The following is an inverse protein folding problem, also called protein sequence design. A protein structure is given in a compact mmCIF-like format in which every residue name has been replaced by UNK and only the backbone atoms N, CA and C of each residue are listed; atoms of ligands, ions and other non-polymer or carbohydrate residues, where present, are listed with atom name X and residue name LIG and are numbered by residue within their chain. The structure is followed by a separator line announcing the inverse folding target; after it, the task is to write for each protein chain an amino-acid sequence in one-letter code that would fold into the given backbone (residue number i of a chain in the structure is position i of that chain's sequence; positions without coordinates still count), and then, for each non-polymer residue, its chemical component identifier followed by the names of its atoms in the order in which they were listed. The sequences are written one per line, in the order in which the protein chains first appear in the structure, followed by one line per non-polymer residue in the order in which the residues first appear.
data_IF_024302615882
#
_entry.id   IF_024302615882
#
_cell.length_a   1.000
_cell.length_b   1.000
_cell.length_c   1.000
_cell.angle_alpha   90.00
_cell.angle_beta   90.00
_cell.angle_gamma   90.00
#
_symmetry.space_group_name_H-M   'P 1'
#
loop_
_entity.id
_entity.type
_entity.pdbx_description
1 polymer ?
#
# COMPACT_ATOMS: atom_id res chain seq x y z
N UNK A 1 27.39 -3.90 -12.47
CA UNK A 1 25.60 -2.85 -12.03
C UNK A 1 24.47 -3.92 -12.52
N UNK A 2 24.15 -3.97 -10.89
CA UNK A 2 22.75 -5.24 -11.71
C UNK A 2 21.74 -4.30 -12.10
N UNK A 3 20.75 -5.21 -12.61
CA UNK A 3 19.35 -5.13 -13.19
C UNK A 3 18.48 -3.27 -12.33
N UNK A 4 18.30 -3.95 -10.91
CA UNK A 4 17.92 -3.31 -9.66
C UNK A 4 18.42 -1.62 -9.46
N UNK A 5 20.22 -1.75 -9.66
CA UNK A 5 20.59 -0.61 -9.65
C UNK A 5 20.57 0.07 -10.76
N UNK A 6 20.43 -0.49 -11.88
CA UNK A 6 20.36 0.15 -13.42
C UNK A 6 18.90 0.93 -13.25
N UNK A 7 17.80 0.07 -12.57
CA UNK A 7 16.66 0.66 -12.85
C UNK A 7 16.70 1.81 -11.72
N UNK A 8 17.06 2.06 -10.40
CA UNK A 8 17.07 3.05 -9.42
C UNK A 8 18.43 3.82 -10.21
N UNK A 9 19.70 4.08 -10.79
CA UNK A 9 19.95 4.85 -11.26
C UNK A 9 19.44 5.38 -12.42
N UNK A 10 18.98 4.62 -13.19
CA UNK A 10 17.76 4.79 -14.54
C UNK A 10 16.99 5.80 -14.15
N UNK A 11 16.30 5.96 -12.77
CA UNK A 11 15.20 6.73 -12.22
C UNK A 11 15.57 8.08 -12.05
N UNK A 12 17.05 7.86 -11.79
CA UNK A 12 18.08 8.95 -10.88
C UNK A 12 19.09 9.56 -12.04
N UNK A 13 18.78 9.29 -13.78
CA UNK A 13 20.02 9.81 -14.61
C UNK A 13 18.83 9.71 -16.07
N UNK A 14 18.74 11.12 -16.31
CA UNK A 14 18.32 11.34 -17.82
C UNK A 14 19.40 10.49 -18.79
N UNK A 15 20.63 10.64 -18.73
CA UNK A 15 21.57 9.25 -20.14
C UNK A 15 21.11 7.73 -19.80
N UNK A 16 21.27 7.50 -18.59
CA UNK A 16 20.83 6.32 -18.39
C UNK A 16 19.29 5.92 -18.62
N UNK A 17 18.66 6.15 -18.75
CA UNK A 17 17.49 6.21 -19.09
C UNK A 17 17.04 5.45 -20.19
N UNK A 18 17.82 5.61 -21.26
CA UNK A 18 17.74 5.27 -22.72
C UNK A 18 18.20 3.63 -22.46
N UNK A 19 19.74 3.77 -21.62
CA UNK A 19 20.44 2.10 -22.15
C UNK A 19 19.03 0.86 -20.93
N UNK A 20 18.58 1.90 -19.92
CA UNK A 20 17.96 0.51 -18.94
C UNK A 20 16.67 0.50 -19.48
N UNK A 21 15.49 1.08 -20.75
CA UNK A 21 14.50 0.39 -20.72
C UNK A 21 14.62 -0.85 -21.41
N UNK A 22 15.46 -1.32 -21.91
CA UNK A 22 15.61 -2.90 -22.64
C UNK A 22 15.75 -3.67 -21.83
N UNK A 23 16.55 -3.23 -20.50
CA UNK A 23 17.06 -4.68 -19.62
C UNK A 23 15.92 -4.69 -18.38
N UNK A 24 15.29 -3.54 -17.83
CA UNK A 24 13.96 -3.48 -16.83
C UNK A 24 13.18 -5.12 -17.24
N UNK A 25 13.14 -5.80 -16.03
CA UNK A 25 12.39 -6.93 -16.05
C UNK A 25 10.79 -5.94 -15.85
N UNK A 26 9.44 -6.18 -16.64
CA UNK A 26 8.23 -5.96 -16.56
C UNK A 26 7.87 -5.70 -14.88
N UNK A 27 7.85 -4.81 -14.58
CA UNK A 27 7.74 -4.54 -13.02
C UNK A 27 5.76 -4.80 -13.22
N UNK A 28 5.51 -5.81 -11.86
CA UNK A 28 4.16 -6.56 -11.58
C UNK A 28 3.59 -6.35 -10.96
N UNK A 29 3.61 -5.18 -9.88
CA UNK A 29 2.64 -4.45 -9.16
C UNK A 29 3.67 -3.15 -8.38
N UNK A 30 2.60 -2.41 -7.94
CA UNK A 30 2.88 -1.02 -7.54
C UNK A 30 1.86 -0.60 -6.42
N UNK A 31 2.57 -0.80 -5.03
CA UNK A 31 1.70 -0.02 -4.07
C UNK A 31 2.28 1.49 -3.86
N UNK A 32 1.27 2.48 -3.33
CA UNK A 32 1.59 4.01 -2.72
C UNK A 32 0.91 3.67 -1.31
N UNK A 33 1.82 3.73 -0.13
CA UNK A 33 1.49 3.95 0.94
C UNK A 33 1.88 5.45 1.55
N UNK A 34 0.51 5.89 2.82
CA UNK A 34 0.84 7.18 3.33
C UNK A 34 0.82 6.73 4.78
N UNK A 35 1.62 7.55 5.16
CA UNK A 35 2.68 7.11 6.93
C UNK A 35 2.15 8.71 6.85
N UNK A 36 3.19 9.63 7.50
CA UNK A 36 3.46 10.43 8.36
C UNK A 36 4.61 11.03 6.79
N UNK A 37 4.61 10.17 5.83
CA UNK A 37 5.31 10.24 4.49
C UNK A 37 4.94 9.59 3.69
N UNK A 38 4.70 9.64 1.96
CA UNK A 38 4.45 9.14 1.29
C UNK A 38 5.64 7.80 0.89
N UNK A 39 5.25 6.62 0.71
CA UNK A 39 6.18 5.76 0.05
C UNK A 39 5.63 4.71 -1.43
N UNK A 40 6.87 4.69 -2.30
CA UNK A 40 5.57 3.84 -3.30
C UNK A 40 6.99 2.39 -3.55
N UNK A 41 6.58 1.26 -3.57
CA UNK A 41 7.21 0.13 -3.94
C UNK A 41 6.50 -0.20 -5.39
N UNK A 42 7.52 -0.73 -5.84
CA UNK A 42 7.22 -1.21 -7.85
C UNK A 42 8.20 -2.89 -7.17
N UNK A 43 7.12 -3.90 -7.57
CA UNK A 43 7.47 -5.71 -7.59
C UNK A 43 7.43 -6.00 -8.64
N UNK A 44 9.51 -6.16 -9.09
CA UNK A 44 9.62 -6.91 -9.98
C UNK A 44 9.66 -8.26 -9.46
N UNK A 45 8.93 -9.15 -9.63
CA UNK A 45 8.44 -10.76 -9.60
C UNK A 45 7.86 -11.24 -8.13
N UNK A 46 8.36 -11.79 -7.48
CA UNK A 46 7.79 -12.59 -6.20
C UNK A 46 8.44 -11.64 -5.11
N UNK A 47 10.08 -11.64 -4.92
CA UNK A 47 10.94 -11.23 -4.11
C UNK A 47 11.76 -10.39 -4.16
N UNK A 48 11.91 -9.29 -5.86
CA UNK A 48 12.46 -8.38 -5.11
C UNK A 48 11.26 -7.16 -5.54
N UNK A 49 12.04 -6.21 -4.65
CA UNK A 49 11.37 -4.95 -5.07
C UNK A 49 11.80 -3.42 -4.65
N UNK A 50 11.41 -2.09 -5.35
CA UNK A 50 12.12 -1.00 -5.15
C UNK A 50 11.26 0.00 -4.52
N UNK A 51 11.62 0.13 -3.56
CA UNK A 51 10.92 1.31 -2.38
C UNK A 51 11.73 2.88 -2.73
N UNK A 52 10.54 3.98 -2.97
CA UNK A 52 10.87 5.00 -2.98
C UNK A 52 10.13 5.46 -1.74
N UNK A 53 11.12 6.70 -1.01
CA UNK A 53 10.62 6.86 0.37
C UNK A 53 10.39 8.69 0.11
N UNK A 54 9.58 9.31 0.31
CA UNK A 54 9.41 11.09 0.37
C UNK A 54 8.87 11.21 1.76
N UNK A 55 9.26 12.10 2.20
CA UNK A 55 8.92 12.87 3.64
C UNK A 55 8.53 14.20 3.64
N UNK A 56 8.31 14.51 2.49
CA UNK A 56 8.00 15.67 2.09
C UNK A 56 6.94 15.47 0.62
N UNK A 57 5.45 16.02 1.06
CA UNK A 57 4.51 15.66 -0.40
C UNK A 57 4.82 16.53 -1.50
N UNK A 58 5.37 17.76 -1.29
CA UNK A 58 5.32 18.86 -2.01
C UNK A 58 7.10 18.48 -3.12
N UNK A 59 7.55 19.17 -2.02
CA UNK A 59 8.98 19.15 -2.65
C UNK A 59 10.27 18.27 -1.51
N UNK A 60 10.45 16.96 -2.08
CA UNK A 60 11.22 16.31 -0.89
C UNK A 60 12.95 16.52 -0.90
N UNK A 61 13.49 16.95 -0.18
CA UNK A 61 14.65 17.57 -0.01
C UNK A 61 15.56 16.11 -0.18
N UNK A 62 15.21 15.42 -0.16
CA UNK A 62 16.15 13.97 0.01
C UNK A 62 14.75 12.91 -0.22
N UNK A 63 15.24 12.07 -1.17
CA UNK A 63 14.63 10.44 -1.29
C UNK A 63 15.39 9.25 -0.91
N UNK A 64 14.73 8.55 -0.16
CA UNK A 64 15.06 7.39 -0.12
C UNK A 64 14.71 6.33 -1.09
N UNK A 65 16.35 5.51 -1.80
CA UNK A 65 15.35 4.36 -2.23
C UNK A 65 16.00 2.77 -2.02
N UNK A 66 15.46 2.41 -1.25
CA UNK A 66 15.67 0.75 -0.91
C UNK A 66 15.14 -0.18 -1.74
N UNK A 67 16.52 -0.97 -2.12
CA UNK A 67 16.48 -2.00 -2.96
C UNK A 67 16.57 -3.36 -2.51
N UNK A 68 15.35 -4.39 -2.73
CA UNK A 68 15.45 -5.54 -1.70
C UNK A 68 15.27 -6.62 -3.19
N UNK A 69 16.73 -7.75 -3.06
CA UNK A 69 16.68 -8.89 -4.27
C UNK A 69 17.45 -9.64 -3.42
N UNK A 70 16.34 -10.84 -3.79
CA UNK A 70 16.20 -11.93 -2.69
C UNK A 70 16.48 -11.96 -0.90
N UNK A 71 17.96 -11.81 -0.94
CA UNK A 71 18.60 -11.59 0.93
C UNK A 71 19.06 -10.55 0.53
N UNK A 72 19.60 -9.83 0.00
CA UNK A 72 20.26 -8.59 -0.16
C UNK A 72 19.37 -7.64 -0.11
N UNK A 73 19.66 -5.98 0.58
CA UNK A 73 18.87 -4.93 0.79
C UNK A 73 20.16 -4.07 1.11
N UNK A 74 20.17 -3.06 0.01
CA UNK A 74 20.66 -1.78 0.01
C UNK A 74 19.73 -0.45 0.15
N UNK A 75 20.32 0.53 0.63
CA UNK A 75 19.54 1.36 1.07
C UNK A 75 20.55 3.13 0.57
N UNK A 76 19.82 3.72 -0.66
CA UNK A 76 20.70 5.06 -0.57
C UNK A 76 19.37 6.49 -0.54
N UNK A 77 21.07 7.05 -0.51
CA UNK A 77 19.87 8.54 0.09
C UNK A 77 20.11 9.52 -1.14
N UNK A 78 19.62 10.26 -1.58
CA UNK A 78 19.51 11.26 -2.82
C UNK A 78 18.88 12.64 -2.72
N UNK A 79 19.58 13.67 -2.54
CA UNK A 79 19.75 15.13 -2.51
C UNK A 79 19.10 15.97 -3.52
N UNK A 80 17.44 16.24 -3.38
CA UNK A 80 16.54 16.74 -4.28
C UNK A 80 16.06 18.02 -3.96
N UNK A 81 16.44 19.23 -4.38
CA UNK A 81 15.90 20.55 -4.16
C UNK A 81 14.97 21.40 -4.88
N UNK A 82 14.93 20.64 -6.05
CA UNK A 82 13.82 21.05 -7.40
C UNK A 82 12.93 20.36 -7.77
N UNK A 83 12.62 18.87 -7.23
CA UNK A 83 11.98 18.42 -8.25
C UNK A 83 10.69 18.08 -7.07
N UNK A 84 9.34 18.17 -7.41
CA UNK A 84 8.32 18.03 -6.60
C UNK A 84 8.24 16.15 -6.43
N UNK A 85 7.27 16.15 -5.28
CA UNK A 85 7.19 14.80 -5.08
C UNK A 85 5.86 13.81 -6.31
N UNK A 86 5.03 14.58 -6.60
CA UNK A 86 4.09 14.49 -8.13
C UNK A 86 5.12 14.21 -8.79
N UNK A 87 5.88 14.89 -9.53
CA UNK A 87 6.90 14.59 -11.01
C UNK A 87 7.50 13.55 -10.09
N UNK A 88 8.24 13.09 -9.76
CA UNK A 88 9.09 11.84 -8.90
C UNK A 88 8.44 10.67 -8.55
N UNK A 89 7.33 10.67 -8.76
CA UNK A 89 6.07 9.56 -8.69
C UNK A 89 5.83 9.46 -10.04
N UNK A 90 5.67 10.46 -10.92
CA UNK A 90 5.46 10.33 -12.46
C UNK A 90 6.47 9.78 -13.29
N UNK A 91 7.44 10.58 -12.40
CA UNK A 91 8.90 10.05 -13.24
C UNK A 91 9.00 8.32 -12.96
N UNK A 92 9.04 7.98 -11.92
CA UNK A 92 9.15 6.23 -11.61
C UNK A 92 8.06 5.66 -12.26
N UNK A 93 6.71 5.90 -12.13
CA UNK A 93 6.01 4.93 -13.07
C UNK A 93 6.14 4.89 -14.84
N UNK A 94 6.67 6.29 -15.34
CA UNK A 94 6.84 6.06 -16.45
C UNK A 94 8.25 5.52 -16.95
N UNK A 95 9.31 5.14 -16.02
CA UNK A 95 10.77 4.42 -16.07
C UNK A 95 10.15 2.56 -16.14
N UNK A 96 9.46 2.61 -15.20
CA UNK A 96 9.04 1.11 -14.70
C UNK A 96 7.84 0.71 -15.58
N UNK A 97 7.15 1.79 -16.64
CA UNK A 97 6.08 1.06 -17.66
C UNK A 97 5.18 0.78 -16.40
N UNK A 98 4.88 0.92 -15.45
CA UNK A 98 3.76 0.68 -14.62
C UNK A 98 2.65 1.88 -15.30
N UNK A 99 1.19 1.08 -15.64
CA UNK A 99 0.36 1.85 -16.06
C UNK A 99 -1.30 2.36 -14.91
N UNK A 100 -1.02 1.10 -14.13
CA UNK A 100 -2.10 1.01 -12.81
C UNK A 100 -1.58 0.51 -11.28
N UNK A 101 -1.61 1.52 -10.57
CA UNK A 101 -1.52 1.19 -8.83
C UNK A 101 -2.45 0.64 -8.46
N UNK A 102 -1.30 -0.67 -8.11
CA UNK A 102 -2.18 -1.99 -8.07
C UNK A 102 -3.07 -1.29 -6.48
N UNK A 103 -2.50 -1.04 -5.37
CA UNK A 103 -3.17 -0.56 -4.22
C UNK A 103 -2.69 0.64 -3.79
N UNK A 104 -3.57 2.23 -2.92
CA UNK A 104 -3.34 2.89 -2.18
C UNK A 104 -3.40 2.24 -0.77
N UNK A 105 -2.49 2.62 0.00
CA UNK A 105 -3.04 2.59 1.73
C UNK A 105 -2.46 3.21 2.33
N UNK A 106 -3.46 3.45 3.48
CA UNK A 106 -3.54 4.96 4.27
C UNK A 106 -3.58 3.99 5.55
N UNK A 107 -2.09 3.91 6.24
CA UNK A 107 -1.40 3.66 7.84
C UNK A 107 -1.57 4.55 8.45
N UNK A 108 -1.07 4.55 9.82
CA UNK A 108 -0.33 5.43 11.03
C UNK A 108 0.04 6.92 10.35
N UNK A 109 -0.73 8.29 11.40
CA UNK A 109 -0.16 9.07 10.93
C UNK A 109 -0.30 9.59 9.66
N UNK A 110 -1.26 9.37 9.02
CA UNK A 110 -1.68 9.85 7.64
C UNK A 110 -2.93 10.81 7.43
N UNK A 111 -3.21 11.51 8.57
CA UNK A 111 -4.45 12.05 8.57
C UNK A 111 -3.74 13.78 7.78
N UNK A 112 -2.40 13.85 7.25
CA UNK A 112 -2.23 15.40 7.09
C UNK A 112 -2.68 15.28 5.42
N UNK A 113 -2.92 13.91 4.68
CA UNK A 113 -2.67 13.69 3.70
C UNK A 113 -4.64 13.69 3.27
N UNK A 114 -4.98 14.94 2.90
CA UNK A 114 -5.80 15.29 1.58
C UNK A 114 -6.77 14.48 0.30
N UNK A 115 -7.62 14.16 0.04
CA UNK A 115 -8.03 13.43 -1.27
C UNK A 115 -7.77 14.10 -2.48
N UNK A 116 -7.41 15.66 -1.99
CA UNK A 116 -6.87 16.65 -3.40
C UNK A 116 -5.51 16.39 -2.77
N UNK A 117 -4.50 16.14 -2.39
CA UNK A 117 -3.17 16.18 -2.23
C UNK A 117 -2.87 14.52 -2.86
N UNK A 118 -3.75 13.45 -2.43
CA UNK A 118 -3.58 12.32 -2.49
C UNK A 118 -3.64 12.22 -4.21
N UNK A 119 -5.17 13.19 -4.61
CA UNK A 119 -5.12 12.91 -6.20
C UNK A 119 -4.22 13.52 -6.75
N UNK A 120 -3.65 14.52 -6.30
CA UNK A 120 -2.08 15.29 -7.23
C UNK A 120 -1.28 14.81 -7.34
N UNK A 121 -0.77 13.23 -6.01
CA UNK A 121 0.55 12.99 -5.84
C UNK A 121 0.17 11.09 -6.96
N UNK A 122 -0.75 10.65 -7.41
CA UNK A 122 -1.43 9.74 -8.32
C UNK A 122 -0.88 9.92 -9.04
N UNK A 123 -0.48 9.05 -10.36
CA UNK A 123 -0.01 9.03 -11.47
C UNK A 123 -1.13 9.04 -12.18
N UNK A 124 -1.36 9.39 -13.62
CA UNK A 124 -2.47 9.65 -14.15
C UNK A 124 -3.02 8.36 -14.73
N UNK A 125 -4.21 7.46 -14.33
CA UNK A 125 -4.23 5.98 -14.31
C UNK A 125 -4.98 5.25 -13.57
N UNK A 126 -5.46 3.89 -13.65
CA UNK A 126 -6.06 3.23 -12.85
C UNK A 126 -5.71 2.75 -11.43
N UNK A 127 -6.54 3.22 -10.63
CA UNK A 127 -5.98 2.59 -9.05
C UNK A 127 -7.02 1.32 -8.52
N UNK A 128 -6.35 0.39 -8.65
CA UNK A 128 -7.18 -1.37 -8.59
C UNK A 128 -7.81 -1.47 -7.12
N UNK A 129 -6.98 -1.12 -6.39
CA UNK A 129 -7.75 -1.38 -4.57
C UNK A 129 -7.64 0.08 -3.90
N UNK A 130 -8.14 0.42 -3.04
CA UNK A 130 -7.77 1.48 -1.41
C UNK A 130 -8.03 0.42 -0.98
N UNK A 131 -7.10 0.42 0.45
CA UNK A 131 -6.91 -0.16 1.58
C UNK A 131 -6.96 1.19 2.95
N UNK A 132 -7.46 0.86 3.59
CA UNK A 132 -8.02 1.90 4.67
C UNK A 132 -7.30 0.83 6.26
N UNK A 133 -6.43 1.19 6.50
CA UNK A 133 -5.66 0.07 6.90
C UNK A 133 -6.03 0.43 8.83
N UNK A 134 -5.75 -0.64 9.68
CA UNK A 134 -6.04 -0.91 11.36
C UNK A 134 -6.03 0.57 11.95
N UNK A 135 -4.98 0.57 12.04
CA UNK A 135 -4.09 2.11 12.57
C UNK A 135 -4.82 3.32 11.86
N UNK A 136 -5.07 3.75 10.46
CA UNK A 136 -5.41 4.89 10.03
C UNK A 136 -6.55 5.99 10.43
N UNK A 137 -6.36 6.99 11.09
CA UNK A 137 -7.05 7.69 11.01
C UNK A 137 -7.45 8.31 9.93
N UNK A 138 -7.95 7.85 8.86
CA UNK A 138 -8.66 8.35 7.69
C UNK A 138 -10.17 8.48 8.02
N UNK A 139 -10.64 9.80 7.78
CA UNK A 139 -11.94 10.26 7.53
C UNK A 139 -13.15 9.51 6.35
N UNK A 140 -14.42 9.46 7.06
CA UNK A 140 -15.21 8.68 5.57
C UNK A 140 -15.36 9.95 4.96
N UNK A 141 -15.37 10.94 5.11
CA UNK A 141 -15.20 12.28 3.83
C UNK A 141 -14.26 12.25 3.03
N UNK A 142 -12.96 12.09 3.53
CA UNK A 142 -11.58 11.34 3.05
C UNK A 142 -11.81 10.30 1.86
N UNK A 143 -12.49 9.00 2.23
CA UNK A 143 -12.43 7.67 2.18
C UNK A 143 -13.64 7.85 0.61
N UNK A 144 -14.61 8.62 1.08
CA UNK A 144 -15.87 9.11 -0.05
C UNK A 144 -15.19 9.51 -1.54
N UNK A 145 -14.61 10.70 -1.10
CA UNK A 145 -13.85 11.53 -2.02
C UNK A 145 -12.48 10.60 -3.25
N UNK A 146 -11.78 9.18 -2.46
CA UNK A 146 -11.59 8.45 -3.20
C UNK A 146 -11.94 7.28 -3.37
N UNK A 147 -13.22 6.97 -3.44
CA UNK A 147 -13.52 5.77 -4.16
C UNK A 147 -14.34 6.31 -5.83
N UNK A 148 -14.25 6.98 -6.16
CA UNK A 148 -14.95 6.87 -7.64
C UNK A 148 -13.49 6.69 -8.36
N UNK A 149 -12.16 6.39 -7.86
CA UNK A 149 -11.10 6.18 -8.37
C UNK A 149 -10.48 4.92 -8.10
N UNK A 150 -11.08 4.01 -7.83
CA UNK A 150 -11.12 2.60 -6.98
C UNK A 150 -12.17 1.37 -7.70
N UNK A 151 -11.58 0.28 -8.10
CA UNK A 151 -13.35 -0.37 -8.44
C UNK A 151 -12.97 -1.88 -6.85
N UNK A 152 -11.66 -1.77 -5.65
CA UNK A 152 -11.45 -2.69 -4.65
C UNK A 152 -11.13 -1.69 -3.35
N UNK A 153 -12.30 -2.15 -2.22
CA UNK A 153 -12.46 -1.22 -1.20
C UNK A 153 -11.53 -2.35 0.01
N UNK A 154 -11.05 -2.34 0.65
CA UNK A 154 -10.41 -2.78 2.17
C UNK A 154 -10.08 -1.91 3.60
N UNK A 155 -11.44 -2.08 3.85
CA UNK A 155 -11.28 -1.50 5.52
C UNK A 155 -11.19 -1.70 6.61
N UNK A 156 -9.95 -2.04 6.79
CA UNK A 156 -9.14 -2.80 8.59
C UNK A 156 -9.95 -2.07 9.95
N UNK A 157 -10.49 -0.59 9.85
CA UNK A 157 -10.67 -0.21 11.02
C UNK A 157 -12.21 0.79 10.60
N UNK A 158 -13.02 0.82 11.78
CA UNK A 158 -14.33 1.71 11.26
C UNK A 158 -13.87 2.95 10.81
N UNK A 159 -14.19 3.75 9.94
CA UNK A 159 -14.03 5.18 9.48
C UNK A 159 -15.44 5.80 9.63
N UNK A 160 -16.37 5.04 9.60
CA UNK A 160 -17.83 5.33 9.53
C UNK A 160 -18.34 6.58 11.10
N UNK A 161 -19.05 7.36 11.32
CA UNK A 161 -19.33 8.03 11.91
C UNK A 161 -21.20 7.50 12.41
N UNK A 162 -21.44 6.71 11.58
CA UNK A 162 -22.73 6.28 11.49
C UNK A 162 -22.87 5.44 10.77
N UNK A 163 -24.32 3.90 10.78
CA UNK A 163 -24.23 3.00 9.64
C UNK A 163 -24.88 3.77 8.50
N UNK A 164 -25.54 4.97 8.29
CA UNK A 164 -25.98 5.51 7.01
C UNK A 164 -24.78 5.93 5.87
N UNK A 165 -23.61 6.00 6.75
CA UNK A 165 -22.53 6.42 5.94
C UNK A 165 -21.84 5.14 5.36
N UNK A 166 -21.98 4.63 6.27
CA UNK A 166 -21.27 2.92 5.58
C UNK A 166 -22.20 2.00 4.89
N UNK A 167 -23.62 2.51 4.77
CA UNK A 167 -24.80 1.64 3.70
C UNK A 167 -24.48 2.60 2.75
N UNK A 168 -24.15 3.88 2.59
CA UNK A 168 -23.87 4.88 1.44
C UNK A 168 -22.62 4.05 0.90
N UNK A 169 -21.37 3.78 1.10
CA UNK A 169 -20.61 3.06 0.80
C UNK A 169 -20.84 1.50 0.36
N UNK A 170 -21.27 1.02 1.20
CA UNK A 170 -21.93 -0.36 0.84
C UNK A 170 -22.84 -0.82 -0.68
N UNK A 171 -23.44 0.08 -0.97
CA UNK A 171 -24.38 0.56 -2.06
C UNK A 171 -23.85 0.89 -3.23
N UNK A 172 -22.58 1.22 -3.32
CA UNK A 172 -21.58 1.95 -4.83
C UNK A 172 -21.10 -0.06 -5.24
N UNK A 173 -21.06 0.44 -6.47
CA UNK A 173 -20.81 -0.65 -7.38
C UNK A 173 -19.25 -0.97 -6.79
N UNK A 174 -18.95 -2.30 -6.78
CA UNK A 174 -17.09 -2.43 -6.75
C UNK A 174 -17.02 -3.50 -7.44
N UNK A 175 -16.19 -4.02 -8.02
CA UNK A 175 -15.69 -5.87 -8.14
C UNK A 175 -15.49 -6.49 -6.59
N UNK A 176 -14.76 -5.63 -5.68
CA UNK A 176 -14.26 -6.45 -4.26
C UNK A 176 -14.50 -5.49 -3.15
N UNK A 177 -14.99 -6.04 -1.87
CA UNK A 177 -15.22 -5.01 -1.07
C UNK A 177 -14.72 -5.93 0.26
N UNK A 178 -13.82 -5.42 1.02
CA UNK A 178 -13.46 -6.52 2.71
C UNK A 178 -13.62 -5.39 3.26
N UNK A 179 -14.47 -6.14 4.28
CA UNK A 179 -14.75 -5.06 5.53
C UNK A 179 -14.78 -5.83 7.13
N UNK A 180 -13.60 -6.25 7.15
CA UNK A 180 -13.02 -7.05 8.56
C UNK A 180 -13.24 -6.06 9.79
N UNK A 181 -13.53 -5.70 9.93
CA UNK A 181 -13.28 -4.91 11.13
C UNK A 181 -15.05 -3.86 11.12
N UNK A 182 -16.22 -4.01 10.36
CA UNK A 182 -17.10 -3.21 10.39
C UNK A 182 -18.09 -3.95 11.27
N UNK A 183 -19.46 -3.93 11.82
CA UNK A 183 -20.53 -4.05 12.40
C UNK A 183 -21.42 -4.71 11.60
N UNK A 184 -21.36 -5.64 10.32
CA UNK A 184 -22.22 -5.63 9.24
C UNK A 184 -23.04 -6.56 9.75
N UNK A 185 -24.41 -5.95 9.37
CA UNK A 185 -25.59 -6.69 9.96
C UNK A 185 -26.59 -7.68 8.28
N UNK A 186 -26.95 -8.55 7.94
CA UNK A 186 -27.79 -8.89 7.29
C UNK A 186 -28.58 -8.26 5.88
N UNK A 187 -29.24 -6.89 6.70
CA UNK A 187 -29.71 -5.91 5.93
C UNK A 187 -28.53 -5.23 4.95
N UNK A 188 -27.31 -4.58 5.60
CA UNK A 188 -26.23 -4.00 5.06
C UNK A 188 -25.94 -5.11 4.20
N UNK A 189 -25.59 -6.71 4.30
CA UNK A 189 -25.24 -7.18 3.04
C UNK A 189 -26.13 -6.96 2.02
N UNK A 190 -27.39 -7.26 2.24
CA UNK A 190 -28.60 -6.96 0.75
C UNK A 190 -28.28 -5.76 0.40
N UNK A 191 -27.49 -4.52 0.41
CA UNK A 191 -27.16 -3.71 0.11
C UNK A 191 -25.70 -3.45 -0.59
N UNK A 192 -24.67 -4.26 -0.50
CA UNK A 192 -23.66 -4.53 -1.08
C UNK A 192 -23.82 -4.94 -2.79
N UNK A 193 -23.08 -4.00 -3.40
CA UNK A 193 -23.19 -4.00 -4.56
C UNK A 193 -21.87 -4.48 -4.96
N UNK A 194 -21.27 -5.39 -4.86
CA UNK A 194 -19.98 -6.07 -5.25
C UNK A 194 -20.04 -7.44 -5.79
N UNK A 195 -19.01 -7.85 -6.66
CA UNK A 195 -18.91 -9.22 -7.16
C UNK A 195 -17.84 -9.59 -6.33
N UNK A 196 -17.28 -9.53 -5.30
CA UNK A 196 -16.91 -10.63 -4.61
C UNK A 196 -16.94 -9.58 -3.17
N UNK A 197 -17.65 -10.11 -1.60
CA UNK A 197 -17.08 -9.45 -0.40
C UNK A 197 -16.96 -10.20 0.40
N UNK A 198 -15.44 -9.98 0.82
CA UNK A 198 -14.91 -10.95 2.33
C UNK A 198 -14.94 -10.39 3.30
N UNK A 199 -15.59 -11.57 3.86
CA UNK A 199 -15.75 -11.18 5.39
C UNK A 199 -15.10 -11.99 6.50
N UNK A 200 -15.08 -11.40 7.50
CA UNK A 200 -13.78 -11.97 8.79
C UNK A 200 -14.57 -13.35 8.96
N UNK A 201 -13.83 -14.62 8.19
CA UNK A 201 -13.84 -15.97 9.08
C UNK A 201 -13.78 -15.26 10.43
N UNK A 202 -15.30 -15.15 11.36
CA UNK A 202 -15.36 -15.48 12.63
C UNK A 202 -14.67 -17.46 12.65
N UNK A 203 -13.64 -17.37 13.16
CA UNK A 203 -12.74 -18.45 13.59
C UNK A 203 -13.44 -18.90 14.72
N UNK A 204 -15.17 -19.39 15.13
CA UNK A 204 -15.17 -20.20 15.88
C UNK A 204 -14.76 -21.31 16.26
N UNK A 205 -13.43 -21.01 16.83
CA UNK A 205 -12.93 -22.49 17.49
C UNK A 205 -13.47 -22.80 18.44
N UNK A 206 -14.69 -23.77 18.18
CA UNK A 206 -14.61 -25.07 19.30
C UNK A 206 -13.86 -25.75 19.66
N UNK A 207 -13.37 -25.48 21.07
CA UNK A 207 -12.20 -25.92 21.28
C UNK A 207 -13.29 -27.59 22.24
N UNK A 208 -13.40 -28.39 21.02
CA UNK A 208 -13.18 -29.96 21.17
C UNK A 208 -12.06 -30.62 21.01
N UNK A 209 -11.49 -31.06 22.23
CA UNK A 209 -10.64 -32.13 22.00
C UNK A 209 -9.56 -32.29 21.43
N UNK A 210 -8.65 -31.28 22.11
CA UNK A 210 -6.96 -31.63 22.14
C UNK A 210 -5.95 -32.29 20.22
N UNK A 211 -6.24 -31.58 19.30
CA UNK A 211 -5.24 -31.14 18.64
C UNK A 211 -5.62 -30.06 17.04
N UNK A 212 -4.76 -29.03 17.61
CA UNK A 212 -5.42 -27.70 16.59
C UNK A 212 -4.35 -27.79 15.68
N UNK A 213 -5.26 -28.51 14.88
CA UNK A 213 -4.43 -28.59 13.60
C UNK A 213 -5.13 -27.24 12.96
N UNK A 214 -4.61 -25.87 13.41
CA UNK A 214 -5.10 -24.45 12.29
C UNK A 214 -4.45 -25.24 10.90
N UNK A 215 -4.95 -25.50 10.30
CA UNK A 215 -5.18 -24.95 8.53
C UNK A 215 -4.70 -23.69 7.81
N UNK A 216 -3.94 -22.98 8.50
CA UNK A 216 -3.78 -21.37 8.08
C UNK A 216 -3.88 -21.36 6.12
N UNK A 217 -5.27 -20.91 6.11
CA UNK A 217 -4.70 -20.26 4.68
C UNK A 217 -4.44 -19.09 4.23
N UNK A 218 -3.43 -19.46 3.92
CA UNK A 218 -1.84 -18.54 3.94
C UNK A 218 -2.81 -17.71 2.50
N UNK A 219 -3.12 -16.65 2.39
CA UNK A 219 -3.25 -15.61 2.09
C UNK A 219 -2.16 -14.82 0.89
N UNK A 220 -2.26 -15.68 -0.18
CA UNK A 220 -1.09 -14.64 -1.07
C UNK A 220 -0.97 -13.34 -1.26
N UNK A 221 -1.37 -12.10 0.01
CA UNK A 221 -0.68 -10.86 -0.03
C UNK A 221 0.41 -10.83 0.60
N UNK A 222 1.57 -10.86 -0.07
CA UNK A 222 3.07 -10.33 0.91
C UNK A 222 3.34 -9.89 2.66
N UNK A 223 2.64 -10.38 3.13
CA UNK A 223 2.40 -10.18 4.66
C UNK A 223 3.33 -10.72 5.81
N UNK A 224 4.03 -11.60 5.43
CA UNK A 224 5.00 -12.47 6.24
C UNK A 224 6.49 -11.92 6.67
N UNK A 225 6.37 -10.92 5.77
CA UNK A 225 7.95 -10.40 6.53
C UNK A 225 8.06 -8.80 7.11
N UNK A 226 6.96 -8.47 7.49
CA UNK A 226 7.22 -6.66 7.60
C UNK A 226 7.22 -6.47 9.59
N UNK A 227 7.05 -7.37 10.23
CA UNK A 227 7.19 -6.91 11.26
C UNK A 227 8.26 -7.68 12.50
N UNK A 228 9.54 -7.44 12.02
CA UNK A 228 10.51 -7.99 13.05
C UNK A 228 10.14 -7.40 14.30
N UNK A 229 9.86 -7.75 15.69
CA UNK A 229 9.61 -7.28 16.86
C UNK A 229 11.10 -6.92 17.25
N UNK A 230 11.32 -5.68 17.28
CA UNK A 230 12.42 -4.54 18.42
C UNK A 230 11.75 -4.85 19.66
N UNK A 231 11.63 -5.83 20.32
CA UNK A 231 11.44 -5.37 21.40
C UNK A 231 13.08 -5.37 22.05
N UNK A 232 13.18 -4.44 22.84
CA UNK A 232 14.18 -4.15 23.90
C UNK A 232 14.20 -5.04 25.16
N UNK A 233 15.84 -5.67 24.70
CA UNK A 233 16.09 -6.06 25.82
C UNK A 233 17.08 -5.27 26.63
N UNK A 234 16.67 -3.88 27.14
CA UNK A 234 17.83 -3.91 28.31
C UNK A 234 17.06 -4.03 29.49
N UNK A 235 18.02 -4.89 30.55
CA UNK A 235 18.47 -5.40 31.77
C UNK A 235 18.96 -6.65 32.59
N UNK A 236 20.22 -6.25 32.67
CA UNK A 236 21.18 -7.04 33.80
C UNK A 236 20.79 -8.43 34.10
N UNK A 237 21.87 -9.06 34.24
CA UNK A 237 22.47 -9.09 35.38
C UNK A 237 23.65 -10.31 35.30
N UNK A 238 24.43 -10.06 35.80
CA UNK A 238 25.17 -10.97 36.53
C UNK A 238 26.39 -12.51 36.09
N UNK A 239 27.47 -12.17 35.71
CA UNK A 239 28.64 -12.89 36.28
C UNK A 239 29.60 -12.36 36.28
#
# INVERSE_FOLDING_TARGET
MESHELIAVSILSKTMQKLTLSVIPQAQKSFITFFNYTEIMIGFGLTNFIKFIFYDDKAPKYIYVEIWKDTEHHRFQWFNHRISTQYWINHVFKVTKINTVTDIRFVENCERFTADIVRSILPTGYVHALVIDGQSGMSTKFMRKMLPLVNNLEIEVNVFNNRAEMQHVLIQNFHMINVKSLPITLDDLLLVNSEFLMEPIKSTVETYGGETNSQKFTRYFGRDTFYGNSRETSLERNA
#
